data_IF_687156739040
#
_entry.id   IF_687156739040
#
_cell.length_a   1.000
_cell.length_b   1.000
_cell.length_c   1.000
_cell.angle_alpha   90.00
_cell.angle_beta   90.00
_cell.angle_gamma   90.00
#
_symmetry.space_group_name_H-M   'P 1'
#
loop_
_entity.id
_entity.type
_entity.pdbx_description
1 polymer ?
#
# COMPACT_ATOMS: atom_id res chain seq x y z
N UNK A 1 51.29 -14.54 8.02
CA UNK A 1 50.24 -13.54 8.61
C UNK A 1 48.95 -12.86 7.42
N UNK A 2 48.60 -14.29 6.61
CA UNK A 2 47.79 -13.13 5.31
C UNK A 2 46.18 -13.98 4.91
N UNK A 3 45.89 -14.79 5.77
CA UNK A 3 45.16 -15.78 5.69
C UNK A 3 43.38 -15.76 6.52
N UNK A 4 43.35 -14.88 7.35
CA UNK A 4 42.39 -14.50 8.48
C UNK A 4 41.13 -13.72 7.90
N UNK A 5 41.58 -12.50 7.11
CA UNK A 5 40.32 -11.36 7.27
C UNK A 5 39.52 -12.06 6.55
N UNK A 6 39.71 -12.74 5.51
CA UNK A 6 38.49 -13.51 4.16
C UNK A 6 37.16 -13.82 4.98
N UNK A 7 37.64 -14.59 6.20
CA UNK A 7 36.54 -15.53 6.18
C UNK A 7 35.35 -14.61 7.10
N UNK A 8 35.60 -13.72 7.75
CA UNK A 8 34.89 -12.87 8.32
C UNK A 8 33.56 -12.25 7.45
N UNK A 9 34.41 -11.60 6.48
CA UNK A 9 33.24 -10.67 5.29
C UNK A 9 32.02 -11.71 5.25
N UNK A 10 32.25 -12.60 4.86
CA UNK A 10 31.17 -13.53 4.10
C UNK A 10 30.38 -14.31 5.25
N UNK A 11 30.52 -14.29 6.06
CA UNK A 11 29.39 -14.16 7.51
C UNK A 11 28.51 -13.14 7.10
N UNK A 12 29.06 -11.42 7.08
CA UNK A 12 28.17 -10.60 7.31
C UNK A 12 27.36 -10.59 6.04
N UNK A 13 27.82 -10.87 4.89
CA UNK A 13 26.70 -10.91 3.94
C UNK A 13 25.92 -11.96 3.70
N UNK A 14 25.81 -13.09 3.82
CA UNK A 14 25.20 -14.34 4.39
C UNK A 14 23.76 -13.82 5.35
N UNK A 15 24.01 -13.46 6.39
CA UNK A 15 23.09 -12.93 7.53
C UNK A 15 22.37 -11.64 6.56
N UNK A 16 22.56 -10.81 6.10
CA UNK A 16 21.67 -9.83 5.67
C UNK A 16 20.40 -9.84 4.65
N UNK A 17 20.94 -11.39 3.97
CA UNK A 17 19.90 -12.07 3.04
C UNK A 17 18.90 -12.55 3.73
N UNK A 18 18.81 -12.83 5.69
CA UNK A 18 18.03 -13.49 6.12
C UNK A 18 17.07 -12.81 6.96
N UNK A 19 17.38 -11.44 6.52
CA UNK A 19 16.65 -10.30 7.30
C UNK A 19 15.60 -9.59 6.05
N UNK A 20 15.49 -10.22 5.08
CA UNK A 20 14.20 -10.40 4.29
C UNK A 20 13.06 -10.92 4.95
N UNK A 21 12.40 -10.59 5.56
CA UNK A 21 11.30 -11.11 5.86
C UNK A 21 10.85 -12.18 4.63
N UNK A 22 10.44 -13.54 4.19
CA UNK A 22 9.91 -13.40 3.24
C UNK A 22 8.39 -12.89 3.76
N UNK A 23 8.02 -11.49 3.45
CA UNK A 23 6.76 -11.15 3.09
C UNK A 23 6.22 -12.12 2.17
N UNK A 24 5.95 -12.79 3.03
CA UNK A 24 4.48 -14.17 2.05
C UNK A 24 4.44 -12.60 1.47
N UNK A 25 4.45 -12.83 -0.18
CA UNK A 25 3.90 -12.22 -1.39
C UNK A 25 2.16 -12.57 -0.92
N UNK A 26 1.33 -11.72 -0.18
CA UNK A 26 0.07 -12.36 -0.17
C UNK A 26 -0.39 -12.14 -1.12
N UNK A 27 -0.54 -13.85 -1.73
CA UNK A 27 -0.92 -14.29 -3.12
C UNK A 27 -2.04 -13.79 -3.29
N UNK A 28 -2.50 -12.35 -4.24
CA UNK A 28 -3.87 -12.05 -4.14
C UNK A 28 -4.40 -13.11 -4.99
N UNK A 29 -5.60 -13.38 -3.93
CA UNK A 29 -6.47 -14.23 -4.64
C UNK A 29 -7.92 -13.44 -4.16
N UNK A 30 -9.11 -13.65 -5.19
CA UNK A 30 -9.86 -13.86 -5.55
C UNK A 30 -10.83 -14.64 -4.33
N UNK A 31 -11.63 -13.63 -3.09
CA UNK A 31 -11.80 -14.42 -2.28
C UNK A 31 -11.25 -14.57 -0.69
N UNK A 32 -10.03 -13.55 -1.04
CA UNK A 32 -9.51 -13.29 0.12
C UNK A 32 -10.48 -11.84 0.99
N UNK A 33 -9.86 -11.93 2.31
CA UNK A 33 -10.46 -10.79 2.87
C UNK A 33 -10.34 -9.58 2.43
N UNK A 34 -11.51 -8.46 3.01
CA UNK A 34 -11.47 -7.04 2.65
C UNK A 34 -10.11 -6.35 3.57
N UNK A 35 -10.27 -6.42 4.75
CA UNK A 35 -9.24 -6.37 5.66
C UNK A 35 -7.56 -6.85 5.65
N UNK A 36 -7.65 -7.99 5.03
CA UNK A 36 -5.68 -8.75 4.42
C UNK A 36 -5.65 -7.53 3.03
N UNK A 37 -6.49 -7.55 2.41
CA UNK A 37 -6.36 -6.59 1.18
C UNK A 37 -6.08 -5.06 1.61
N UNK A 38 -6.75 -4.38 1.91
CA UNK A 38 -6.45 -3.31 2.67
C UNK A 38 -4.93 -3.49 3.25
N UNK A 39 -4.97 -4.28 4.22
CA UNK A 39 -3.36 -4.22 4.45
C UNK A 39 -2.34 -4.67 3.10
N UNK A 40 -2.55 -5.71 2.76
CA UNK A 40 -1.94 -5.85 1.29
C UNK A 40 -1.62 -4.30 0.19
N UNK A 41 -2.50 -3.71 0.11
CA UNK A 41 -2.76 -2.29 -0.83
C UNK A 41 -1.68 -0.98 -0.03
N UNK A 42 -1.54 -1.13 1.22
CA UNK A 42 -1.19 0.07 2.03
C UNK A 42 0.43 -0.45 2.36
N UNK A 43 0.50 -1.69 1.49
CA UNK A 43 1.87 -2.22 1.76
C UNK A 43 2.56 -1.92 0.62
N UNK A 44 2.02 -2.31 -0.52
CA UNK A 44 2.26 -2.24 -2.08
C UNK A 44 2.55 -0.82 -1.91
N UNK A 45 1.53 0.23 -1.90
CA UNK A 45 1.69 1.87 -2.28
C UNK A 45 2.72 2.41 -0.98
N UNK A 46 3.42 1.41 -0.68
CA UNK A 46 4.27 1.91 0.28
C UNK A 46 4.29 3.03 1.33
N UNK A 47 3.11 2.72 2.20
CA UNK A 47 2.81 3.26 2.99
C UNK A 47 2.96 2.52 4.40
N UNK A 48 3.30 1.26 4.21
CA UNK A 48 3.60 0.46 4.83
C UNK A 48 4.20 1.45 6.56
N UNK A 49 4.97 1.96 6.54
CA UNK A 49 5.78 2.75 7.10
C UNK A 49 4.78 3.71 8.30
N UNK A 50 3.53 4.11 7.61
CA UNK A 50 2.27 4.62 8.55
C UNK A 50 1.23 4.33 9.46
N UNK A 51 1.64 2.73 8.72
CA UNK A 51 0.60 1.74 9.44
C UNK A 51 1.46 1.28 11.00
N UNK A 52 2.29 1.14 11.17
CA UNK A 52 3.44 0.05 12.14
C UNK A 52 3.46 -1.01 12.04
N UNK A 53 4.27 -1.75 12.46
CA UNK A 53 4.66 -3.23 12.35
C UNK A 53 3.61 -4.57 12.53
N UNK A 54 2.68 -3.86 13.93
CA UNK A 54 1.53 -4.54 14.27
C UNK A 54 -0.19 -4.14 13.50
N UNK A 55 -0.10 -3.59 12.57
CA UNK A 55 -1.23 -3.04 12.12
C UNK A 55 -1.97 -4.57 11.43
N UNK A 56 -3.39 -4.27 11.96
CA UNK A 56 -4.02 -4.86 11.66
C UNK A 56 -4.76 -4.30 10.35
N UNK A 57 -6.05 -5.23 9.75
CA UNK A 57 -6.86 -5.17 8.44
C UNK A 57 -7.96 -3.73 8.90
N UNK A 58 -8.25 -3.73 10.00
CA UNK A 58 -8.94 -2.39 10.52
C UNK A 58 -8.04 -1.02 10.05
N UNK A 59 -7.28 -1.19 10.86
CA UNK A 59 -6.02 0.42 10.67
C UNK A 59 -5.56 0.29 9.04
N UNK A 60 -5.22 -0.64 8.12
CA UNK A 60 -5.24 -0.64 6.97
C UNK A 60 -6.60 -0.04 6.84
N UNK A 61 -7.62 -0.57 6.72
CA UNK A 61 -8.66 0.39 6.07
C UNK A 61 -9.26 1.41 6.59
N UNK A 62 -9.12 2.33 7.70
CA UNK A 62 -9.27 3.60 8.43
C UNK A 62 -8.40 4.19 7.81
N UNK A 63 -6.95 3.85 7.62
CA UNK A 63 -5.63 4.45 6.91
C UNK A 63 -6.05 4.93 5.31
N UNK A 64 -7.01 4.13 4.33
CA UNK A 64 -7.14 3.97 3.55
C UNK A 64 -8.74 5.17 2.85
N UNK A 65 -9.66 5.06 4.22
CA UNK A 65 -10.65 5.93 4.45
C UNK A 65 -10.33 7.17 4.17
N UNK A 66 -9.25 7.46 5.57
CA UNK A 66 -8.96 9.10 6.09
C UNK A 66 -8.43 9.40 4.04
N UNK A 67 -7.54 8.63 3.48
CA UNK A 67 -7.17 9.05 2.21
C UNK A 67 -8.34 9.39 1.13
N UNK A 68 -9.61 8.81 1.56
CA UNK A 68 -10.98 9.50 0.77
C UNK A 68 -11.11 8.27 0.32
N UNK A 69 -10.62 7.08 0.30
CA UNK A 69 -10.71 6.04 -0.81
C UNK A 69 -11.46 4.31 0.15
N UNK A 70 -12.67 4.78 -0.03
CA UNK A 70 -13.61 4.02 0.30
C UNK A 70 -14.46 3.49 -0.67
N UNK A 71 -15.03 2.56 -0.64
CA UNK A 71 -15.75 1.47 -2.14
C UNK A 71 -17.19 2.14 -1.69
N UNK A 72 -18.29 2.28 -2.27
CA UNK A 72 -19.54 2.47 -2.15
C UNK A 72 -20.59 2.22 -1.13
N UNK A 73 -20.25 0.90 -0.62
CA UNK A 73 -21.06 0.25 0.07
C UNK A 73 -20.10 0.03 1.79
N UNK A 74 -19.22 0.65 1.66
CA UNK A 74 -18.30 0.66 2.90
C UNK A 74 -17.33 -0.71 2.87
N UNK A 75 -16.10 -0.60 3.86
CA UNK A 75 -15.48 -1.42 4.02
C UNK A 75 -16.30 -2.52 4.74
N UNK A 76 -16.00 -3.54 4.78
CA UNK A 76 -16.26 -4.79 5.61
C UNK A 76 -14.83 -5.66 5.83
N UNK A 77 -14.24 -5.96 6.77
CA UNK A 77 -12.80 -6.01 7.34
C UNK A 77 -13.31 -7.89 7.17
N UNK A 78 -14.43 -8.50 7.11
CA UNK A 78 -14.68 -9.94 6.87
C UNK A 78 -15.11 -10.27 5.42
N UNK A 79 -15.35 -9.40 4.82
CA UNK A 79 -16.25 -9.03 3.37
C UNK A 79 -15.02 -9.96 2.70
N UNK A 80 -16.01 -10.39 1.68
CA UNK A 80 -14.72 -10.79 0.25
C UNK A 80 -14.26 -10.01 -0.36
N UNK A 81 -13.65 -9.84 -1.38
CA UNK A 81 -12.57 -9.30 -2.04
C UNK A 81 -13.06 -10.03 -3.51
N UNK A 82 -13.91 -9.64 -4.41
CA UNK A 82 -14.55 -9.71 -5.95
C UNK A 82 -14.31 -8.58 -6.80
N UNK A 83 -14.52 -8.79 -7.88
CA UNK A 83 -14.56 -7.74 -8.50
C UNK A 83 -15.49 -6.90 -8.54
N UNK A 84 -16.78 -6.66 -7.93
CA UNK A 84 -17.56 -6.30 -7.92
C UNK A 84 -17.02 -5.31 -6.75
N UNK A 85 -16.29 -5.66 -5.55
CA UNK A 85 -16.04 -4.87 -5.03
C UNK A 85 -14.32 -3.95 -5.20
N UNK A 86 -13.76 -4.59 -5.93
CA UNK A 86 -12.92 -3.66 -6.59
C UNK A 86 -13.01 -2.53 -7.63
N UNK A 87 -14.14 -2.71 -8.38
CA UNK A 87 -15.24 -1.80 -9.29
C UNK A 87 -15.00 -0.89 -8.51
N UNK A 88 -16.34 -1.33 -6.71
CA UNK A 88 -17.02 -0.28 -6.88
C UNK A 88 -15.49 0.62 -5.65
N UNK A 89 -14.53 0.14 -5.74
CA UNK A 89 -13.28 0.79 -5.13
C UNK A 89 -12.79 1.85 -6.20
N UNK A 90 -13.33 1.88 -7.18
CA UNK A 90 -12.98 2.52 -8.43
C UNK A 90 -13.54 3.76 -8.74
N UNK A 91 -14.83 3.63 -8.01
CA UNK A 91 -15.95 4.31 -8.20
C UNK A 91 -16.26 4.59 -9.76
N UNK A 92 -16.53 6.49 -9.69
CA UNK A 92 -16.52 7.04 -11.03
C UNK A 92 -15.35 6.52 -12.02
N UNK A 93 -13.92 7.05 -11.60
CA UNK A 93 -13.04 6.28 -12.18
C UNK A 93 -12.30 5.39 -12.85
N UNK A 94 -13.49 3.51 -12.44
CA UNK A 94 -13.88 2.79 -12.98
C UNK A 94 -13.39 2.74 -14.52
N UNK A 95 -13.97 3.72 -15.29
CA UNK A 95 -14.66 3.18 -16.69
C UNK A 95 -14.81 1.88 -17.15
N UNK A 96 -14.43 1.29 -18.63
CA UNK A 96 -14.86 0.54 -19.05
C UNK A 96 -14.54 -0.89 -18.47
N UNK A 97 -14.85 -1.31 -17.11
CA UNK A 97 -13.97 -2.38 -16.43
C UNK A 97 -14.81 -4.10 -16.67
N UNK A 98 -15.91 -3.32 -17.77
CA UNK A 98 -16.65 -4.75 -18.03
C UNK A 98 -15.34 -6.49 -18.20
N UNK A 99 -14.59 -5.86 -19.57
CA UNK A 99 -14.03 -6.70 -19.47
C UNK A 99 -12.36 -7.33 -18.84
N UNK A 100 -12.72 -6.69 -17.57
CA UNK A 100 -11.32 -7.03 -17.37
C UNK A 100 -10.77 -8.35 -16.28
N UNK A 101 -10.16 -8.66 -15.82
CA UNK A 101 -9.74 -9.93 -15.11
C UNK A 101 -9.52 -9.52 -13.75
N UNK A 102 -9.27 -10.49 -12.92
CA UNK A 102 -9.52 -10.23 -11.61
C UNK A 102 -8.27 -9.35 -11.24
N UNK A 103 -7.07 -9.55 -11.67
CA UNK A 103 -6.24 -9.56 -11.67
C UNK A 103 -5.70 -7.73 -12.29
N UNK A 104 -6.33 -7.72 -13.60
CA UNK A 104 -6.17 -5.96 -13.74
C UNK A 104 -6.97 -5.00 -13.08
N UNK A 105 -7.96 -5.56 -12.80
CA UNK A 105 -8.90 -4.72 -11.91
C UNK A 105 -7.75 -4.62 -10.43
N UNK A 106 -7.20 -4.95 -10.22
CA UNK A 106 -6.32 -5.24 -9.03
C UNK A 106 -4.97 -3.98 -8.83
N UNK A 107 -4.55 -4.12 -10.48
CA UNK A 107 -3.74 -3.35 -10.62
C UNK A 107 -4.29 -1.70 -10.82
N UNK A 108 -4.97 -1.98 -11.59
CA UNK A 108 -5.80 -0.49 -11.46
C UNK A 108 -6.57 -0.19 -10.41
N UNK A 109 -6.72 -0.82 -9.16
CA UNK A 109 -6.88 -0.22 -7.94
C UNK A 109 -5.70 0.27 -7.07
N UNK A 110 -4.66 -0.82 -7.36
CA UNK A 110 -3.23 -0.25 -6.81
C UNK A 110 -2.93 0.99 -7.19
N UNK A 111 -2.58 0.80 -8.57
CA UNK A 111 -2.41 2.43 -9.33
C UNK A 111 -3.24 3.70 -8.83
N UNK A 112 -4.64 3.34 -8.84
CA UNK A 112 -5.20 4.55 -8.30
C UNK A 112 -4.88 5.42 -6.85
N UNK A 113 -4.42 4.16 -6.16
CA UNK A 113 -4.59 4.75 -4.59
C UNK A 113 -3.31 4.74 -4.66
N UNK A 114 -1.90 4.46 -5.25
CA UNK A 114 -0.58 5.30 -5.21
C UNK A 114 -0.38 6.33 -5.64
N UNK A 115 -1.33 6.75 -6.97
CA UNK A 115 -1.50 7.97 -6.90
C UNK A 115 -2.46 9.19 -6.22
N UNK A 116 -3.24 8.72 -5.84
CA UNK A 116 -4.08 9.27 -4.10
C UNK A 116 -3.18 9.68 -3.40
N UNK A 117 -2.14 8.96 -3.01
CA UNK A 117 -0.92 8.89 -2.24
C UNK A 117 -0.28 9.74 -2.67
N UNK A 118 0.30 10.07 -3.79
CA UNK A 118 1.09 10.60 -3.88
C UNK A 118 0.61 12.35 -4.49
N UNK A 119 -0.68 12.61 -4.76
CA UNK A 119 -0.95 13.72 -5.34
C UNK A 119 -1.23 14.44 -3.72
N UNK A 120 -1.59 13.74 -2.94
CA UNK A 120 -1.56 14.32 -1.06
C UNK A 120 0.02 14.74 -1.08
N UNK A 121 0.72 13.77 -0.83
CA UNK A 121 2.36 14.11 -0.83
C UNK A 121 2.28 15.38 -1.42
N UNK A 122 2.21 15.96 -2.55
CA UNK A 122 2.43 16.71 -3.55
C UNK A 122 1.96 18.13 -2.99
N UNK A 123 0.39 18.08 -2.60
CA UNK A 123 -0.45 19.01 -2.13
C UNK A 123 0.16 19.24 -0.42
N UNK A 124 0.68 18.52 0.12
CA UNK A 124 1.10 18.98 1.99
C UNK A 124 2.52 19.54 1.29
N UNK A 125 3.36 19.39 0.31
CA UNK A 125 4.39 19.79 0.34
C UNK A 125 4.36 21.38 -0.37
N UNK A 126 3.10 21.55 -1.37
CA UNK A 126 2.92 22.89 -1.62
C UNK A 126 2.53 23.41 -0.28
N UNK A 127 1.45 22.87 0.57
CA UNK A 127 0.93 23.57 1.77
C UNK A 127 1.81 23.89 2.78
N UNK A 128 3.14 23.53 2.45
CA UNK A 128 4.10 23.64 3.75
C UNK A 128 4.99 24.67 2.95
N UNK A 129 5.15 24.93 1.65
CA UNK A 129 5.87 25.99 0.68
C UNK A 129 5.29 27.19 1.15
N UNK A 130 4.12 27.14 0.86
CA UNK A 130 2.91 28.61 0.74
C UNK A 130 3.13 29.19 2.30
N UNK A 131 3.53 28.43 3.56
CA UNK A 131 3.41 28.98 4.69
C UNK A 131 4.77 29.71 5.16
N UNK A 132 5.88 29.35 4.32
CA UNK A 132 7.26 30.23 4.88
C UNK A 132 7.15 31.67 4.11
N UNK A 133 6.40 32.27 3.97
CA UNK A 133 6.50 33.49 3.53
C UNK A 133 5.98 35.08 4.33
N UNK A 134 6.42 34.92 5.28
CA UNK A 134 6.19 36.19 5.93
C UNK A 134 6.86 36.88 6.63
N UNK A 135 7.74 37.73 5.68
CA UNK A 135 8.88 38.75 5.98
C UNK A 135 8.30 39.50 7.42
N UNK A 136 9.23 39.36 8.48
CA UNK A 136 9.02 41.01 9.28
C UNK A 136 8.93 42.05 8.27
N UNK A 137 8.50 42.89 8.28
CA UNK A 137 8.55 44.32 8.30
C UNK A 137 8.06 45.07 9.53
#
# INVERSE_FOLDING_TARGET
>A
MKGKIALITVIFFAVFALIYPAVSQAELKEGMSQGEFAVWLVKEAGALAKLGPAATGQDAIDFLISLGIAPKEGWDKNGTVDKAFLISLLGDDAGDTSNLSFEELVAKVRDYIQAAISDRRLNSFRATSSASGSSPA
#
